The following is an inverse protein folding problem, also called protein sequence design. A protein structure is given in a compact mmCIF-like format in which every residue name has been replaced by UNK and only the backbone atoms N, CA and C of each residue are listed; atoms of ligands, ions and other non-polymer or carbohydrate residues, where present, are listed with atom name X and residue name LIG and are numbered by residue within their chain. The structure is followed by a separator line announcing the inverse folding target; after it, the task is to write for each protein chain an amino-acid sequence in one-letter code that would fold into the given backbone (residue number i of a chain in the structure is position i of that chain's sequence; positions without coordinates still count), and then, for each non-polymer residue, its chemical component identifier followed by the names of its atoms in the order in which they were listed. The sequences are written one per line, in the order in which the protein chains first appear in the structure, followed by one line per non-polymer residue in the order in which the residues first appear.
data_IF_410831824879
#
_entry.id   IF_410831824879
#
_cell.length_a   1.000
_cell.length_b   1.000
_cell.length_c   1.000
_cell.angle_alpha   90.00
_cell.angle_beta   90.00
_cell.angle_gamma   90.00
#
_symmetry.space_group_name_H-M   'P 1'
#
loop_
_entity.id
_entity.type
_entity.pdbx_description
1 polymer ?
#
# COMPACT_ATOMS: atom_id res chain seq x y z
N UNK A 1 8.79 -10.05 -27.68
CA UNK A 1 9.88 -10.64 -27.10
C UNK A 1 10.17 -11.82 -27.26
N UNK A 2 10.48 -12.82 -27.00
CA UNK A 2 10.50 -14.54 -27.43
C UNK A 2 11.16 -15.14 -25.69
N UNK A 3 10.35 -15.00 -25.05
CA UNK A 3 10.50 -15.72 -23.58
C UNK A 3 10.74 -17.08 -24.09
N UNK A 4 11.86 -18.18 -24.51
CA UNK A 4 12.27 -19.48 -24.69
C UNK A 4 11.08 -20.41 -26.03
N UNK A 5 10.96 -19.24 -27.02
CA UNK A 5 9.60 -19.59 -27.88
C UNK A 5 8.40 -19.73 -27.64
N UNK A 6 8.29 -19.08 -26.66
CA UNK A 6 6.81 -18.74 -25.82
C UNK A 6 5.95 -17.07 -26.59
N UNK A 7 5.06 -17.18 -27.50
CA UNK A 7 4.65 -15.64 -27.58
C UNK A 7 3.73 -15.12 -25.98
N UNK A 8 3.89 -13.93 -25.80
CA UNK A 8 3.33 -13.08 -24.61
C UNK A 8 1.98 -13.10 -24.61
N UNK A 9 1.07 -13.55 -25.60
CA UNK A 9 -0.31 -14.14 -26.03
C UNK A 9 -0.78 -15.55 -25.20
N UNK A 10 0.14 -16.26 -25.22
CA UNK A 10 0.45 -18.13 -24.93
C UNK A 10 0.37 -17.40 -23.34
N UNK A 11 1.55 -17.02 -22.98
CA UNK A 11 2.03 -16.87 -21.41
C UNK A 11 0.92 -16.28 -20.77
N UNK A 12 0.10 -15.15 -21.35
CA UNK A 12 -1.02 -14.17 -21.21
C UNK A 12 -2.43 -15.07 -20.82
N UNK A 13 -2.72 -16.54 -22.03
CA UNK A 13 -3.52 -17.22 -21.15
C UNK A 13 -2.88 -18.53 -20.66
N UNK A 14 -1.65 -18.78 -20.19
CA UNK A 14 -1.43 -19.54 -18.99
C UNK A 14 -1.60 -19.10 -17.94
N UNK A 15 -1.66 -17.64 -17.54
CA UNK A 15 -1.56 -16.98 -16.22
C UNK A 15 -3.00 -16.39 -15.67
N UNK A 16 -3.76 -16.40 -16.89
CA UNK A 16 -5.21 -15.65 -16.70
C UNK A 16 -5.53 -14.38 -16.66
N UNK A 17 -4.32 -14.15 -17.40
CA UNK A 17 -4.22 -12.19 -17.46
C UNK A 17 -3.94 -11.99 -18.65
N UNK A 18 -3.88 -10.48 -18.78
CA UNK A 18 -3.90 -9.89 -19.41
C UNK A 18 -2.70 -9.57 -20.49
N UNK A 19 -2.51 -9.96 -22.17
CA UNK A 19 -1.08 -9.61 -22.11
C UNK A 19 -0.39 -8.24 -22.42
N UNK A 20 -1.28 -6.88 -21.72
CA UNK A 20 -0.45 -5.89 -21.58
C UNK A 20 -0.02 -5.68 -20.07
N UNK A 21 -0.80 -6.54 -19.04
CA UNK A 21 -0.10 -7.45 -17.42
C UNK A 21 1.00 -7.96 -17.83
N UNK A 22 1.49 -9.01 -18.72
CA UNK A 22 2.58 -9.23 -18.65
C UNK A 22 3.54 -8.77 -19.71
N UNK A 23 3.45 -7.80 -20.50
CA UNK A 23 4.28 -6.85 -21.11
C UNK A 23 5.13 -6.17 -19.69
N UNK A 24 4.32 -5.16 -18.96
CA UNK A 24 4.31 -4.25 -18.26
C UNK A 24 5.41 -4.61 -16.93
N UNK A 25 5.12 -6.00 -16.42
CA UNK A 25 5.87 -6.59 -15.85
C UNK A 25 7.23 -7.14 -16.01
N UNK A 26 7.12 -7.49 -17.47
CA UNK A 26 8.83 -7.94 -18.37
C UNK A 26 9.59 -6.27 -18.37
N UNK A 27 9.12 -5.13 -18.64
CA UNK A 27 9.52 -4.36 -18.74
C UNK A 27 9.38 -3.53 -17.40
N UNK A 28 9.20 -4.01 -16.48
CA UNK A 28 9.70 -3.79 -15.08
C UNK A 28 10.75 -4.34 -14.69
N UNK A 29 10.01 -5.47 -15.21
CA UNK A 29 11.71 -6.09 -14.40
C UNK A 29 13.11 -6.13 -15.31
N UNK A 30 12.81 -5.85 -17.02
CA UNK A 30 14.24 -5.41 -17.55
C UNK A 30 14.98 -3.85 -16.87
N UNK A 31 14.02 -3.08 -16.49
CA UNK A 31 14.17 -2.03 -16.65
C UNK A 31 15.09 -2.11 -14.61
N UNK A 32 14.22 -1.99 -14.05
CA UNK A 32 14.63 -2.77 -12.08
C UNK A 32 14.91 -3.57 -11.52
N UNK A 33 15.27 -4.90 -12.53
CA UNK A 33 15.92 -6.17 -12.34
C UNK A 33 15.23 -6.95 -11.15
N UNK A 34 13.81 -6.61 -10.98
CA UNK A 34 12.84 -6.57 -9.84
C UNK A 34 11.20 -6.58 -10.32
N UNK A 35 10.59 -7.70 -10.16
CA UNK A 35 9.55 -7.63 -10.44
C UNK A 35 8.30 -7.28 -9.01
N UNK A 36 9.02 -7.11 -7.65
CA UNK A 36 8.42 -6.68 -6.78
C UNK A 36 7.53 -5.30 -7.16
N UNK A 37 6.95 -4.98 -6.33
CA UNK A 37 6.12 -3.46 -6.36
C UNK A 37 6.98 -2.54 -5.65
N UNK A 38 7.59 -1.36 -6.00
CA UNK A 38 7.94 -0.13 -5.54
C UNK A 38 7.77 -0.24 -4.33
N UNK A 39 8.59 -0.13 -3.01
CA UNK A 39 8.11 0.49 -1.67
C UNK A 39 7.67 1.55 -1.63
N UNK A 40 6.63 1.73 -1.32
CA UNK A 40 6.18 3.60 -1.32
C UNK A 40 4.83 3.81 -2.49
N UNK A 41 4.38 2.89 -3.75
CA UNK A 41 3.28 2.93 -4.25
C UNK A 41 2.03 2.99 -3.25
N UNK A 42 2.18 3.11 -2.22
CA UNK A 42 0.57 3.60 -1.25
C UNK A 42 0.25 5.02 -0.96
N UNK A 43 -0.39 5.10 -0.25
CA UNK A 43 -1.39 6.67 0.08
C UNK A 43 0.08 6.95 1.26
N UNK A 44 0.33 8.29 0.78
CA UNK A 44 1.44 9.23 2.20
C UNK A 44 0.93 8.93 3.09
N UNK A 45 1.91 8.37 4.21
CA UNK A 45 1.77 8.42 5.75
C UNK A 45 0.93 9.84 5.97
N UNK A 46 -0.42 9.40 6.78
CA UNK A 46 -0.52 10.98 7.67
C UNK A 46 0.01 11.54 9.08
N UNK A 47 1.04 9.94 9.69
CA UNK A 47 1.44 10.23 10.76
C UNK A 47 2.76 9.85 10.78
N UNK A 48 3.34 10.61 11.38
CA UNK A 48 5.28 10.42 11.39
C UNK A 48 5.36 9.66 12.76
N UNK A 49 6.61 8.98 12.28
CA UNK A 49 7.28 7.72 12.81
C UNK A 49 6.90 8.21 14.94
N UNK A 50 7.28 9.52 14.82
CA UNK A 50 7.46 10.26 16.55
C UNK A 50 5.18 10.23 16.64
N UNK A 51 4.60 10.04 16.49
CA UNK A 51 3.25 10.21 16.31
C UNK A 51 2.71 8.70 16.01
N UNK A 52 2.91 8.33 15.58
CA UNK A 52 2.75 6.47 16.01
C UNK A 52 3.02 6.44 17.00
N UNK A 53 4.78 6.50 17.83
CA UNK A 53 4.75 6.19 18.88
C UNK A 53 4.16 6.17 19.99
N UNK A 54 3.56 7.79 19.62
CA UNK A 54 2.75 8.65 20.81
C UNK A 54 1.31 7.70 21.34
N UNK A 55 0.86 7.32 20.07
CA UNK A 55 -0.77 7.19 19.43
C UNK A 55 -0.48 5.56 20.22
N UNK A 56 0.48 4.56 20.17
CA UNK A 56 0.65 3.32 20.34
C UNK A 56 1.01 3.21 22.37
N UNK A 57 1.88 4.50 22.47
CA UNK A 57 2.08 4.15 23.89
C UNK A 57 0.49 4.72 24.93
N UNK A 58 0.17 5.54 23.83
CA UNK A 58 -1.43 6.31 25.11
C UNK A 58 -2.42 4.70 24.99
N UNK A 59 -2.20 4.26 23.78
CA UNK A 59 -3.26 3.02 24.23
C UNK A 59 -2.84 1.91 24.78
N UNK A 60 -2.04 1.53 24.51
CA UNK A 60 -0.86 0.88 25.70
C UNK A 60 -1.23 0.89 26.84
N UNK A 61 -1.20 2.77 27.61
CA UNK A 61 -1.34 2.73 29.15
C UNK A 61 -2.59 2.92 29.52
N UNK A 62 -3.74 3.22 28.77
CA UNK A 62 -5.02 3.68 28.82
C UNK A 62 -5.84 2.84 27.67
N UNK A 63 -6.00 1.96 27.20
CA UNK A 63 -6.73 1.17 26.74
C UNK A 63 -8.43 1.78 26.01
N UNK A 64 -8.83 2.52 27.07
CA UNK A 64 -10.55 3.35 26.78
C UNK A 64 -10.26 4.60 26.57
N UNK A 65 -8.96 5.19 26.34
CA UNK A 65 -8.76 6.67 25.25
C UNK A 65 -9.13 6.76 24.56
N UNK A 66 -10.29 7.70 24.26
CA UNK A 66 -10.32 7.75 23.16
C UNK A 66 -9.97 8.85 21.59
N UNK A 67 -10.22 8.56 20.78
CA UNK A 67 -9.45 8.95 19.09
C UNK A 67 -9.32 10.48 19.67
N UNK A 68 -10.13 11.33 20.02
CA UNK A 68 -10.14 12.58 20.64
C UNK A 68 -9.17 13.35 20.73
N UNK A 69 -9.05 12.49 22.09
CA UNK A 69 -7.86 12.63 23.19
C UNK A 69 -6.10 12.26 22.51
N UNK A 70 -6.30 11.33 21.89
CA UNK A 70 -5.20 10.80 21.43
C UNK A 70 -4.75 12.20 20.27
N UNK A 71 -5.57 12.52 19.35
CA UNK A 71 -5.55 13.69 18.73
C UNK A 71 -4.85 14.95 19.20
N UNK A 72 -5.87 15.04 20.53
CA UNK A 72 -5.24 16.41 21.11
C UNK A 72 -3.64 16.29 21.69
N UNK A 73 -3.35 15.11 22.43
CA UNK A 73 -1.84 14.97 22.83
C UNK A 73 -0.56 14.51 21.66
N UNK A 74 -1.25 14.11 20.59
CA UNK A 74 0.04 14.38 19.54
C UNK A 74 0.01 15.24 18.67
N UNK A 75 -1.09 16.44 19.03
CA UNK A 75 -1.06 17.77 18.40
C UNK A 75 -0.96 17.92 16.74
N UNK A 76 -1.74 16.84 16.35
CA UNK A 76 -1.92 16.64 15.01
C UNK A 76 -3.15 17.26 14.34
N UNK A 77 -2.89 18.27 13.40
CA UNK A 77 -3.91 18.75 12.57
C UNK A 77 -4.56 17.87 11.33
N UNK A 78 -3.61 16.77 11.49
CA UNK A 78 -4.36 15.85 10.85
C UNK A 78 -6.14 15.28 10.95
N UNK A 79 -7.14 15.37 10.21
CA UNK A 79 -8.39 14.75 10.32
C UNK A 79 -8.21 13.34 9.93
N UNK A 80 -7.61 12.57 10.94
CA UNK A 80 -8.79 11.31 11.05
C UNK A 80 -10.11 10.96 10.38
N UNK A 81 -10.55 10.77 9.33
CA UNK A 81 -11.73 10.32 9.25
C UNK A 81 -12.07 8.85 9.10
N UNK A 82 -12.85 8.19 10.04
CA UNK A 82 -12.54 7.17 9.26
C UNK A 82 -13.43 7.10 8.15
N UNK A 83 -13.15 6.02 6.82
CA UNK A 83 -13.53 5.64 6.38
C UNK A 83 -14.83 4.81 6.49
N UNK A 84 -15.89 5.36 6.77
CA UNK A 84 -17.24 4.88 6.53
C UNK A 84 -17.83 4.19 5.64
N UNK A 85 -17.10 3.26 5.31
CA UNK A 85 -17.50 2.10 4.49
C UNK A 85 -18.92 1.69 4.13
N UNK A 86 -20.05 2.75 4.14
CA UNK A 86 -21.34 2.54 3.58
C UNK A 86 -21.15 1.70 2.37
N UNK A 87 -21.34 0.46 2.30
CA UNK A 87 -21.39 -0.46 1.30
C UNK A 87 -22.89 -0.34 0.96
N UNK A 88 -23.21 0.48 -0.29
CA UNK A 88 -24.11 0.04 -1.19
C UNK A 88 -24.07 -1.15 -2.50
#
# INVERSE_FOLDING_TARGET
MKIEGWSTRRVAGQMDRSECAVRNCWEQWTREGTHARKTGSGATRKTTRREDRRIVRKALVDPTVTLSTIRADVGSTNNFQTPCRSKS
#
